data_IF_523578369196
#
_entry.id   IF_523578369196
#
_cell.length_a   1.000
_cell.length_b   1.000
_cell.length_c   1.000
_cell.angle_alpha   90.00
_cell.angle_beta   90.00
_cell.angle_gamma   90.00
#
_symmetry.space_group_name_H-M   'P 1'
#
loop_
_entity.id
_entity.type
_entity.pdbx_description
1 polymer ?
#
# COMPACT_ATOMS: atom_id res chain seq x y z
N UNK A 1 11.13 19.50 -10.36
CA UNK A 1 11.26 17.93 -10.92
C UNK A 1 11.62 17.40 -9.56
N UNK A 2 10.20 16.57 -8.42
CA UNK A 2 10.97 16.10 -7.39
C UNK A 2 12.08 14.72 -7.62
N UNK A 3 13.27 14.78 -6.98
CA UNK A 3 14.28 13.87 -6.93
C UNK A 3 13.88 12.91 -5.70
N UNK A 4 12.80 12.57 -5.72
CA UNK A 4 12.53 11.47 -4.66
C UNK A 4 12.66 9.99 -5.09
N UNK A 5 13.00 9.16 -4.28
CA UNK A 5 13.84 8.01 -4.29
C UNK A 5 12.64 7.06 -4.87
N UNK A 6 12.10 5.90 -5.55
CA UNK A 6 10.75 5.01 -5.67
C UNK A 6 9.94 4.72 -4.49
N UNK A 7 10.62 4.30 -3.18
CA UNK A 7 10.31 3.83 -1.76
C UNK A 7 9.93 4.83 -1.66
N UNK A 8 10.30 6.15 -1.54
CA UNK A 8 9.57 7.32 -0.78
C UNK A 8 8.85 8.06 -1.73
N UNK A 9 8.56 8.01 -3.24
CA UNK A 9 7.52 8.13 -3.56
C UNK A 9 6.20 7.25 -3.49
N UNK A 10 6.59 5.89 -3.39
CA UNK A 10 5.70 4.86 -2.72
C UNK A 10 4.72 5.71 -1.45
N UNK A 11 5.44 5.80 -0.18
CA UNK A 11 5.58 6.30 0.77
C UNK A 11 4.38 7.38 1.19
N UNK A 12 4.93 8.17 0.29
CA UNK A 12 4.51 9.90 -0.11
C UNK A 12 2.96 9.90 -0.57
N UNK A 13 2.69 8.77 -2.11
CA UNK A 13 1.72 8.78 -2.48
C UNK A 13 0.15 7.78 -1.44
N UNK A 14 0.64 6.89 -0.72
CA UNK A 14 -0.25 6.20 0.29
C UNK A 14 -0.38 7.22 1.24
N UNK A 15 0.49 8.01 1.92
CA UNK A 15 -0.18 9.10 2.52
C UNK A 15 -1.42 10.27 2.26
N UNK A 16 -0.96 10.40 1.04
CA UNK A 16 -2.15 10.95 0.32
C UNK A 16 -3.42 10.24 0.30
N UNK A 17 -3.47 9.23 -0.15
CA UNK A 17 -4.54 8.57 0.48
C UNK A 17 -5.36 8.41 1.73
N UNK A 18 -4.33 7.93 2.94
CA UNK A 18 -4.35 7.28 4.24
C UNK A 18 -3.44 8.27 4.44
N UNK A 19 -3.61 9.99 5.22
CA UNK A 19 -3.26 10.35 6.22
C UNK A 19 -3.07 10.18 7.24
N UNK A 20 -2.16 10.26 7.98
CA UNK A 20 -2.22 9.94 9.52
C UNK A 20 -1.77 8.19 10.06
N UNK A 21 -1.56 7.50 8.49
CA UNK A 21 -1.19 6.59 8.91
C UNK A 21 0.26 6.17 9.85
N UNK A 22 0.42 5.33 10.65
CA UNK A 22 1.61 5.31 11.25
C UNK A 22 2.82 4.74 11.02
N UNK A 23 3.57 4.55 11.54
CA UNK A 23 4.81 3.69 10.81
C UNK A 23 4.06 2.29 10.23
N UNK A 24 3.52 1.47 11.20
CA UNK A 24 3.90 -0.03 11.11
C UNK A 24 2.57 -0.55 9.89
N UNK A 25 1.64 0.73 9.66
CA UNK A 25 0.31 0.64 9.15
C UNK A 25 0.77 0.83 7.82
N UNK A 26 1.81 2.23 7.76
CA UNK A 26 2.41 2.74 6.29
C UNK A 26 3.12 1.48 5.64
N UNK A 27 4.23 0.83 6.48
CA UNK A 27 4.81 -0.11 5.79
C UNK A 27 4.40 -1.19 5.33
N UNK A 28 2.75 -1.81 6.18
CA UNK A 28 2.02 -2.85 5.69
C UNK A 28 0.94 -2.57 4.12
N UNK A 29 0.59 -1.31 4.48
CA UNK A 29 0.18 -0.74 2.92
C UNK A 29 1.11 -1.14 1.75
N UNK A 30 2.31 -1.01 1.74
CA UNK A 30 3.68 -0.49 0.75
C UNK A 30 3.74 -2.05 0.05
N UNK A 31 3.53 -3.34 1.50
CA UNK A 31 4.04 -4.60 1.30
C UNK A 31 2.73 -4.89 0.55
N UNK A 32 1.23 -4.94 0.82
CA UNK A 32 0.02 -5.40 0.15
C UNK A 32 0.04 -4.35 -1.21
N UNK A 33 0.72 -3.31 -1.39
CA UNK A 33 0.49 -2.73 -2.83
C UNK A 33 1.73 -3.45 -3.63
N UNK A 34 2.43 -3.94 -2.95
CA UNK A 34 3.74 -4.83 -3.98
C UNK A 34 3.60 -6.07 -3.96
N UNK A 35 2.56 -6.95 -3.30
CA UNK A 35 2.03 -8.06 -3.32
C UNK A 35 0.65 -8.34 -4.73
N UNK A 36 0.32 -7.07 -4.46
CA UNK A 36 -1.11 -6.84 -5.85
C UNK A 36 -0.03 -6.51 -6.59
N UNK A 37 1.05 -6.31 -6.81
CA UNK A 37 2.15 -5.75 -7.78
C UNK A 37 2.62 -6.69 -8.72
N UNK A 38 2.76 -7.62 -7.79
CA UNK A 38 3.55 -9.31 -8.14
C UNK A 38 2.12 -10.15 -8.36
N UNK A 39 1.17 -9.95 -8.29
CA UNK A 39 0.25 -11.04 -9.13
C UNK A 39 0.02 -10.33 -10.04
N UNK A 40 -0.53 -9.32 -10.07
CA UNK A 40 -1.26 -8.61 -11.58
C UNK A 40 0.06 -7.92 -12.71
N UNK A 41 1.22 -7.53 -12.18
CA UNK A 41 1.84 -6.81 -13.26
C UNK A 41 3.46 -7.41 -12.68
N UNK A 42 3.37 -8.81 -11.99
CA UNK A 42 4.60 -9.38 -12.27
C UNK A 42 5.92 -9.19 -11.68
N UNK A 43 5.70 -7.74 -10.76
CA UNK A 43 6.99 -7.22 -10.39
C UNK A 43 6.26 -6.03 -8.87
N UNK A 44 7.41 -5.81 -8.53
CA UNK A 44 6.90 -4.69 -7.24
C UNK A 44 7.02 -3.39 -7.97
N UNK A 45 5.97 -2.80 -7.11
CA UNK A 45 6.19 -1.11 -7.29
C UNK A 45 6.88 -0.46 -6.35
N UNK A 46 7.56 -1.09 -5.11
CA UNK A 46 8.35 -0.39 -4.41
C UNK A 46 9.72 -0.38 -4.95
N UNK A 47 10.57 -0.20 -4.42
CA UNK A 47 12.15 -0.84 -4.27
C UNK A 47 12.24 -1.52 -2.98
N UNK A 48 11.55 -1.78 -1.81
CA UNK A 48 11.79 -2.98 -0.85
C UNK A 48 12.02 -4.00 -0.60
N UNK A 49 12.60 -4.36 -0.02
CA UNK A 49 13.30 -6.12 0.05
C UNK A 49 12.88 -6.34 1.32
N UNK A 50 11.27 -6.74 1.64
CA UNK A 50 11.02 -7.00 2.71
C UNK A 50 11.28 -8.41 3.67
N UNK A 51 12.06 -8.51 4.73
CA UNK A 51 11.91 -9.69 5.54
C UNK A 51 10.64 -9.73 6.52
N UNK A 52 10.71 -10.75 6.83
CA UNK A 52 9.73 -11.12 7.97
C UNK A 52 10.41 -10.54 9.76
N UNK A 53 10.25 -9.36 9.99
CA UNK A 53 10.44 -9.11 11.16
C UNK A 53 9.09 -8.94 12.76
N UNK A 54 9.58 -8.90 13.76
CA UNK A 54 8.63 -9.25 14.80
C UNK A 54 7.47 -8.39 14.48
N UNK A 55 6.71 -7.16 13.81
CA UNK A 55 5.64 -7.33 13.30
C UNK A 55 5.34 -7.42 11.94
N UNK A 56 5.81 -8.53 11.26
CA UNK A 56 5.38 -8.67 9.80
C UNK A 56 6.55 -8.34 9.10
N UNK A 57 6.25 -8.31 7.69
CA UNK A 57 6.65 -7.70 6.75
C UNK A 57 7.61 -6.23 7.21
N UNK A 58 9.05 -6.38 6.84
CA UNK A 58 9.19 -4.74 6.83
C UNK A 58 10.90 -4.95 6.12
N UNK A 59 11.57 -3.43 5.75
CA UNK A 59 12.91 -3.02 5.06
C UNK A 59 13.21 -1.70 5.93
N UNK A 60 14.29 -2.51 5.98
CA UNK A 60 15.27 -1.00 6.86
C UNK A 60 15.74 0.61 6.06
N UNK A 61 15.47 -0.16 4.48
CA UNK A 61 15.11 1.18 3.89
C UNK A 61 13.87 1.88 4.17
N UNK A 62 12.74 1.42 4.74
CA UNK A 62 11.85 2.43 5.00
C UNK A 62 12.03 3.78 5.52
N UNK A 63 13.37 3.43 6.66
CA UNK A 63 13.65 4.69 7.43
C UNK A 63 14.46 5.90 6.67
N UNK A 64 15.42 5.40 5.37
CA UNK A 64 15.91 6.12 4.54
C UNK A 64 14.58 6.80 3.93
N UNK A 65 13.98 6.39 3.25
CA UNK A 65 12.43 7.07 2.62
C UNK A 65 11.74 8.03 3.33
N UNK A 66 11.37 7.53 4.94
CA UNK A 66 10.69 8.08 5.45
C UNK A 66 11.55 9.57 5.95
N UNK A 67 12.79 9.51 6.17
CA UNK A 67 13.39 10.57 6.30
C UNK A 67 13.48 11.79 5.13
N UNK A 68 13.64 11.10 3.85
CA UNK A 68 13.78 11.32 3.00
C UNK A 68 12.52 12.63 2.94
N UNK A 69 11.15 11.64 2.83
CA UNK A 69 10.19 12.53 2.77
C UNK A 69 10.16 13.71 3.47
N UNK A 70 10.71 13.54 5.31
CA UNK A 70 10.39 14.46 6.41
C UNK A 70 11.35 15.25 6.12
N UNK A 71 12.67 15.54 5.81
CA UNK A 71 13.78 16.21 5.70
C UNK A 71 13.52 17.16 4.09
N UNK A 72 12.89 16.22 3.65
CA UNK A 72 12.32 17.11 2.33
C UNK A 72 11.50 18.04 1.72
N UNK A 73 11.21 17.74 3.37
CA UNK A 73 9.46 18.71 3.69
C UNK A 73 7.93 18.18 2.80
N UNK A 74 8.18 17.00 2.02
CA UNK A 74 6.91 16.31 1.51
C UNK A 74 6.10 15.34 2.87
N UNK A 75 6.17 15.27 3.90
CA UNK A 75 5.61 14.97 4.99
C UNK A 75 5.85 15.28 6.15
N UNK A 76 5.03 15.29 6.96
CA UNK A 76 5.54 15.76 8.89
C UNK A 76 5.55 14.35 9.25
N UNK A 77 6.01 14.01 10.30
CA UNK A 77 6.60 12.84 11.81
C UNK A 77 5.99 13.95 12.67
N UNK A 78 4.78 13.57 13.17
CA UNK A 78 4.27 13.80 14.78
C UNK A 78 4.48 12.92 15.92
N UNK A 79 5.28 12.70 16.84
CA UNK A 79 5.08 11.78 17.59
C UNK A 79 3.40 12.02 18.52
N UNK A 80 3.15 10.59 18.81
CA UNK A 80 1.72 10.54 19.10
C UNK A 80 1.88 9.87 20.28
N UNK A 81 1.11 9.37 21.18
CA UNK A 81 0.94 8.00 22.02
C UNK A 81 -0.38 7.65 21.92
N UNK A 82 0.13 5.86 21.75
CA UNK A 82 -0.90 4.87 21.30
C UNK A 82 -1.25 3.77 22.59
N UNK A 83 -2.17 4.46 23.36
CA UNK A 83 -2.35 3.40 24.73
C UNK A 83 -0.82 3.88 25.62
N UNK A 84 -0.09 2.59 25.81
CA UNK A 84 1.27 2.91 26.78
C UNK A 84 2.59 3.08 26.00
N UNK A 85 2.38 3.17 24.45
CA UNK A 85 3.39 2.61 23.74
C UNK A 85 3.28 4.01 22.67
N UNK A 86 4.62 4.56 22.44
CA UNK A 86 5.13 5.68 21.73
C UNK A 86 5.03 5.07 20.05
N UNK A 87 4.48 6.36 19.24
CA UNK A 87 4.15 6.20 17.68
C UNK A 87 4.40 7.19 17.02
N UNK A 88 4.33 7.37 15.84
CA UNK A 88 4.08 8.39 14.91
C UNK A 88 3.29 8.60 13.64
N UNK A 89 2.71 9.94 13.79
CA UNK A 89 1.79 10.01 12.81
C UNK A 89 2.40 10.47 11.29
N UNK A 90 2.02 9.95 10.38
CA UNK A 90 2.80 10.84 9.09
C UNK A 90 1.62 11.56 8.44
N UNK A 91 2.07 12.86 7.92
CA UNK A 91 1.02 13.23 7.12
C UNK A 91 1.78 13.51 5.86
N UNK A 92 0.97 13.84 4.59
CA UNK A 92 1.55 14.61 3.14
C UNK A 92 1.43 16.59 4.19
N UNK A 93 2.62 16.75 3.48
CA UNK A 93 2.45 18.29 2.88
C UNK A 93 1.72 18.24 2.21
N UNK A 94 1.38 19.98 1.67
CA UNK A 94 0.98 20.75 0.37
C UNK A 94 1.86 20.75 -0.82
N UNK A 95 3.49 20.02 -0.33
CA UNK A 95 4.45 20.11 -1.86
C UNK A 95 4.04 19.14 -2.63
N UNK A 96 4.16 19.74 -3.68
CA UNK A 96 3.32 18.69 -4.68
C UNK A 96 4.85 17.53 -5.32
N UNK A 97 4.34 16.46 -5.84
CA UNK A 97 5.10 15.15 -5.98
C UNK A 97 4.94 14.85 -7.53
N UNK A 98 5.72 15.05 -8.09
CA UNK A 98 5.82 13.97 -9.62
C UNK A 98 6.23 12.89 -9.23
N UNK A 99 5.35 12.09 -9.68
CA UNK A 99 5.33 10.70 -9.26
C UNK A 99 5.72 9.99 -10.72
N UNK A 100 6.66 8.64 -10.69
CA UNK A 100 7.41 8.07 -11.78
C UNK A 100 6.10 6.78 -12.00
N UNK A 101 5.05 6.57 -11.32
CA UNK A 101 4.28 5.46 -11.15
C UNK A 101 3.40 5.54 -12.81
N UNK A 102 3.26 4.54 -13.20
CA UNK A 102 2.32 4.28 -14.20
C UNK A 102 0.51 3.94 -13.69
N UNK A 103 -0.40 4.27 -14.80
CA UNK A 103 -1.98 4.33 -14.04
C UNK A 103 -2.16 2.97 -13.58
N UNK A 104 -1.38 1.38 -13.68
CA UNK A 104 -1.89 0.43 -13.27
C UNK A 104 -1.54 0.71 -11.40
N UNK A 105 -0.09 0.94 -11.38
CA UNK A 105 0.52 1.20 -10.39
C UNK A 105 0.12 2.01 -9.61
N UNK A 106 -0.48 3.31 -9.74
CA UNK A 106 -1.42 4.49 -9.03
C UNK A 106 -2.92 3.57 -8.65
N UNK A 107 -3.21 2.74 -9.43
CA UNK A 107 -4.95 1.90 -9.02
C UNK A 107 -4.48 1.01 -7.78
N UNK A 108 -3.26 0.41 -7.75
CA UNK A 108 -2.94 -0.64 -6.78
C UNK A 108 -2.79 0.10 -5.47
N UNK A 109 -1.90 1.04 -5.40
CA UNK A 109 -1.12 1.94 -4.13
C UNK A 109 -2.85 2.20 -3.62
N UNK A 110 -3.56 3.53 -4.70
CA UNK A 110 -5.26 3.94 -3.96
C UNK A 110 -6.14 2.44 -3.34
N UNK A 111 -5.82 1.62 -3.99
CA UNK A 111 -6.92 0.47 -3.80
C UNK A 111 -6.85 -0.16 -2.44
N UNK A 112 -5.35 -0.50 -2.20
CA UNK A 112 -4.76 -1.29 -0.90
C UNK A 112 -4.91 -0.01 0.11
N UNK A 113 -4.59 1.01 -0.17
CA UNK A 113 -4.59 2.29 1.03
C UNK A 113 -6.49 2.45 1.23
N UNK A 114 -7.37 2.43 0.24
CA UNK A 114 -8.97 2.78 0.02
C UNK A 114 -9.15 1.09 1.52
N UNK A 115 -8.72 0.38 0.82
CA UNK A 115 -9.41 -0.90 1.26
C UNK A 115 -8.99 -1.19 2.67
N UNK A 116 -8.29 -0.94 3.20
CA UNK A 116 -7.70 -0.91 4.38
C UNK A 116 -7.56 0.31 5.68
N UNK A 117 -8.03 0.98 5.12
CA UNK A 117 -8.06 2.80 5.46
C UNK A 117 -8.76 2.41 7.06
N UNK A 118 -9.55 1.65 7.64
CA UNK A 118 -9.90 1.76 8.89
C UNK A 118 -9.87 0.36 9.64
N UNK A 119 -8.84 -0.23 9.09
CA UNK A 119 -8.41 -1.53 9.55
C UNK A 119 -7.25 -1.06 10.63
N UNK A 120 -6.86 -1.63 11.91
CA UNK A 120 -6.23 -0.95 12.73
C UNK A 120 -4.38 -1.73 12.49
N UNK A 121 -3.38 -0.93 12.64
CA UNK A 121 -2.23 -1.98 12.70
C UNK A 121 -2.71 -3.54 13.05
N UNK A 122 -2.98 -3.72 14.13
CA UNK A 122 -3.14 -5.01 14.57
C UNK A 122 -4.15 -6.21 13.74
N UNK A 123 -5.06 -5.50 13.23
CA UNK A 123 -6.03 -6.37 12.82
C UNK A 123 -5.58 -6.59 11.05
N UNK A 124 -4.61 -5.49 10.39
CA UNK A 124 -4.38 -5.81 9.41
C UNK A 124 -3.28 -6.35 9.21
N UNK A 125 -2.39 -6.87 10.06
CA UNK A 125 -1.10 -7.87 10.51
C UNK A 125 -1.47 -9.23 10.21
N UNK A 126 -2.64 -9.52 11.63
CA UNK A 126 -3.21 -10.85 11.80
C UNK A 126 -4.43 -11.08 10.51
N UNK A 127 -5.05 -10.27 10.27
CA UNK A 127 -6.27 -10.61 9.24
C UNK A 127 -6.27 -10.82 7.83
N UNK A 128 -4.78 -10.00 7.67
CA UNK A 128 -4.57 -9.74 5.99
C UNK A 128 -3.09 -10.14 5.80
N UNK A 129 -2.32 -9.43 6.43
CA UNK A 129 -0.74 -9.39 6.08
C UNK A 129 -0.43 -11.07 6.08
N UNK A 130 -0.10 -11.77 7.56
CA UNK A 130 0.15 -13.16 7.64
C UNK A 130 -0.61 -14.22 6.93
N UNK A 131 -1.61 -14.14 6.06
CA UNK A 131 -2.29 -14.49 5.10
C UNK A 131 -2.08 -14.65 3.90
N UNK A 132 -1.04 -13.64 3.51
CA UNK A 132 -0.42 -13.75 2.36
C UNK A 132 0.42 -14.84 2.09
N UNK A 133 0.47 -15.23 0.81
CA UNK A 133 1.71 -16.18 0.47
C UNK A 133 3.08 -15.97 0.71
N UNK A 134 3.40 -14.86 0.69
CA UNK A 134 5.03 -14.62 0.77
C UNK A 134 5.08 -15.04 2.34
N UNK A 135 4.06 -14.34 3.25
CA UNK A 135 4.20 -14.78 4.91
C UNK A 135 4.43 -16.17 5.78
N UNK A 136 3.18 -17.00 4.90
CA UNK A 136 2.68 -18.41 5.00
C UNK A 136 3.87 -19.08 5.28
N UNK A 137 4.46 -19.67 6.60
CA UNK A 137 5.72 -20.75 6.31
C UNK A 137 7.10 -20.06 6.46
N UNK A 138 6.96 -18.16 6.02
CA UNK A 138 7.84 -17.64 6.77
C UNK A 138 8.97 -17.85 8.40
N UNK A 139 10.05 -17.65 8.70
CA UNK A 139 10.54 -17.53 9.49
C UNK A 139 11.04 -16.04 9.62
N UNK A 140 10.80 -15.63 11.06
CA UNK A 140 11.95 -14.46 11.71
C UNK A 140 13.33 -14.15 11.28
N UNK A 141 13.35 -12.97 10.53
CA UNK A 141 14.20 -12.54 10.17
C UNK A 141 14.93 -13.38 8.30
N UNK A 142 13.40 -13.78 7.62
CA UNK A 142 14.15 -14.60 6.55
C UNK A 142 13.34 -13.56 5.69
N UNK A 143 13.56 -13.41 4.34
CA UNK A 143 13.70 -12.96 3.31
C UNK A 143 12.25 -13.23 2.45
N UNK A 144 11.12 -12.48 2.62
CA UNK A 144 10.33 -12.58 1.81
C UNK A 144 9.96 -13.18 -0.17
N UNK A 145 9.50 -14.09 -0.05
CA UNK A 145 9.38 -14.16 -1.56
C UNK A 145 8.58 -13.89 -2.07
N UNK A 146 8.32 -12.61 -2.59
CA UNK A 146 7.39 -11.74 -3.33
C UNK A 146 6.94 -12.68 -4.64
N UNK A 147 7.46 -13.71 -5.63
CA UNK A 147 6.68 -13.73 -6.15
C UNK A 147 5.93 -15.37 -5.81
N UNK A 148 5.37 -15.84 -4.64
CA UNK A 148 4.73 -16.43 -4.20
C UNK A 148 3.38 -15.74 -4.39
N UNK A 149 3.40 -14.49 -4.86
CA UNK A 149 1.77 -14.07 -4.92
C UNK A 149 1.47 -14.52 -6.51
N UNK A 150 1.92 -14.85 -7.62
CA UNK A 150 1.88 -15.26 -8.61
C UNK A 150 0.97 -16.76 -8.59
N UNK A 151 1.29 -17.63 -7.55
CA UNK A 151 0.70 -18.82 -7.28
C UNK A 151 -0.74 -18.63 -6.57
N UNK A 152 -1.42 -18.19 -6.09
CA UNK A 152 -2.50 -17.68 -5.50
C UNK A 152 -3.60 -16.58 -6.51
N UNK A 153 -4.64 -17.73 -7.01
CA UNK A 153 -5.95 -17.36 -7.34
C UNK A 153 -6.39 -15.79 -7.05
N UNK A 154 -7.06 -14.65 -7.01
CA UNK A 154 -7.22 -13.58 -5.95
C UNK A 154 -8.13 -13.40 -5.47
N UNK A 155 -7.83 -13.79 -4.18
CA UNK A 155 -9.18 -13.86 -3.55
C UNK A 155 -10.12 -13.06 -2.96
N UNK A 156 -9.77 -11.60 -3.54
CA UNK A 156 -10.51 -10.78 -3.08
C UNK A 156 -11.33 -10.20 -4.39
N UNK A 157 -11.16 -10.65 -5.66
CA UNK A 157 -11.82 -10.40 -6.62
C UNK A 157 -11.62 -8.83 -7.51
N UNK A 158 -10.14 -8.35 -7.68
CA UNK A 158 -9.81 -7.51 -7.65
C UNK A 158 -9.43 -7.49 -9.36
N UNK A 159 -10.42 -7.17 -9.87
CA UNK A 159 -10.47 -6.68 -11.99
C UNK A 159 -9.47 -5.41 -12.21
N UNK A 160 -8.17 -5.48 -12.17
CA UNK A 160 -7.25 -4.43 -12.63
C UNK A 160 -7.78 -3.85 -14.14
N UNK A 161 -7.94 -5.27 -14.74
CA UNK A 161 -8.84 -4.43 -16.51
C UNK A 161 -10.59 -4.36 -16.12
N UNK A 162 -10.65 -4.31 -15.14
CA UNK A 162 -11.93 -3.35 -15.48
C UNK A 162 -11.40 -2.31 -14.50
N UNK A 163 -10.59 -1.97 -13.38
CA UNK A 163 -10.51 -0.21 -13.12
C UNK A 163 -9.81 0.03 -13.95
N UNK A 164 -8.98 -0.34 -14.86
CA UNK A 164 -8.53 0.41 -15.81
C UNK A 164 -9.18 0.75 -16.96
N UNK A 165 -10.49 0.04 -16.98
CA UNK A 165 -11.73 0.41 -18.30
C UNK A 165 -12.63 1.61 -17.76
N UNK A 166 -12.74 1.02 -16.60
CA UNK A 166 -13.34 2.53 -15.26
C UNK A 166 -13.04 3.92 -15.88
N UNK A 167 -11.94 4.24 -15.49
CA UNK A 167 -11.05 5.30 -15.81
C UNK A 167 -10.55 5.56 -17.08
N UNK A 168 -10.85 4.74 -17.93
CA UNK A 168 -10.82 5.38 -19.32
C UNK A 168 -12.26 5.98 -19.64
N UNK A 169 -13.86 5.19 -18.71
CA UNK A 169 -14.78 5.67 -18.89
C UNK A 169 -14.69 7.30 -18.20
N UNK A 170 -13.89 7.17 -17.39
CA UNK A 170 -13.94 8.50 -16.51
C UNK A 170 -13.06 9.85 -17.14
N UNK A 171 -12.12 9.67 -18.33
CA UNK A 171 -11.38 10.33 -19.18
C UNK A 171 -12.28 10.46 -20.47
N UNK A 172 -13.38 9.89 -20.46
CA UNK A 172 -14.17 9.93 -21.85
C UNK A 172 -15.99 10.47 -21.43
N UNK A 173 -15.61 10.66 -19.94
CA UNK A 173 -17.01 11.83 -19.73
C UNK A 173 -17.89 11.15 -18.98
N UNK A 174 -17.81 9.74 -19.03
CA UNK A 174 -18.72 8.56 -18.36
C UNK A 174 -18.80 8.31 -17.01
N UNK A 175 -18.59 8.87 -16.14
CA UNK A 175 -18.43 9.15 -14.54
C UNK A 175 -19.63 7.86 -14.25
N UNK A 176 -18.95 7.36 -13.21
CA UNK A 176 -19.49 6.47 -12.20
C UNK A 176 -18.46 6.16 -10.81
N UNK A 177 -18.68 6.86 -9.76
CA UNK A 177 -18.14 7.15 -8.80
C UNK A 177 -17.36 5.47 -8.21
N UNK A 178 -16.04 5.34 -7.66
CA UNK A 178 -15.48 4.03 -7.80
C UNK A 178 -16.22 3.43 -6.68
N UNK A 179 -16.69 4.16 -5.80
CA UNK A 179 -17.30 3.63 -4.79
C UNK A 179 -18.44 2.55 -5.10
N UNK A 180 -19.25 2.91 -5.80
CA UNK A 180 -20.30 2.56 -6.30
C UNK A 180 -20.14 0.96 -7.35
N UNK A 181 -19.05 1.18 -8.04
CA UNK A 181 -18.70 0.30 -8.80
C UNK A 181 -18.09 -1.09 -7.69
N UNK A 182 -16.69 -0.77 -6.38
CA UNK A 182 -16.69 -1.91 -5.69
C UNK A 182 -17.95 -2.15 -4.57
N UNK A 183 -19.04 -0.89 -4.14
CA UNK A 183 -20.05 -1.66 -3.50
C UNK A 183 -20.59 -2.97 -3.93
N UNK A 184 -21.14 -2.56 -5.48
CA UNK A 184 -21.78 -3.54 -6.15
C UNK A 184 -20.70 -4.48 -6.75
N UNK A 185 -19.80 -5.17 -6.27
CA UNK A 185 -18.84 -6.09 -6.60
C UNK A 185 -19.42 -6.93 -4.93
N UNK A 186 -19.15 -5.88 -4.26
CA UNK A 186 -19.29 -6.38 -2.58
C UNK A 186 -20.56 -6.99 -2.69
N UNK A 187 -21.65 -6.67 -3.38
CA UNK A 187 -23.34 -7.16 -2.96
C UNK A 187 -23.33 -8.32 -4.10
N UNK A 188 -22.32 -8.54 -4.98
CA UNK A 188 -22.48 -9.84 -5.73
C UNK A 188 -22.10 -10.88 -5.36
N UNK A 189 -20.82 -10.97 -4.26
CA UNK A 189 -19.94 -12.09 -3.59
C UNK A 189 -20.52 -12.43 -2.36
N UNK A 190 -21.63 -12.05 -2.05
CA UNK A 190 -22.36 -12.11 -1.07
C UNK A 190 -23.86 -12.99 -1.13
N UNK A 191 -24.34 -12.95 -2.42
CA UNK A 191 -25.41 -14.16 -2.64
C UNK A 191 -24.45 -15.35 -3.60
#
# INVERSE_FOLDING_TARGET
MSNLSRNAQVLRYLLEVAPGAGRIKLVKYAYLADCEAYRYLGRAISGFRYRFDNHGPFDRAFFDAKDELVDGGYATETAIRIGPYDGYDYRPTNQSVEYGFNQAEVEILRYVAQTYLNETAISLCEDVVYKTPPMKGAKVGERLKMDRMKEEQDPLGFDLERLLEAEASVDAGRYRPVKEAVDELRARHRA
#
